data_IF_979403256096
#
_entry.id   IF_979403256096
#
_cell.length_a   1.000
_cell.length_b   1.000
_cell.length_c   1.000
_cell.angle_alpha   90.00
_cell.angle_beta   90.00
_cell.angle_gamma   90.00
#
_symmetry.space_group_name_H-M   'P 1'
#
loop_
_entity.id
_entity.type
_entity.pdbx_description
1 polymer ?
#
# COMPACT_ATOMS: atom_id res chain seq x y z
N UNK A 1 25.41 -10.53 11.60
CA UNK A 1 26.20 -9.92 10.85
C UNK A 1 25.18 -10.15 9.51
N UNK A 2 25.03 -11.22 8.91
CA UNK A 2 24.40 -11.24 7.31
C UNK A 2 22.98 -11.34 7.29
N UNK A 3 22.15 -11.83 8.42
CA UNK A 3 20.74 -11.52 8.57
C UNK A 3 20.84 -10.09 9.06
N UNK A 4 21.07 -9.61 10.13
CA UNK A 4 20.75 -8.28 10.52
C UNK A 4 20.83 -6.93 9.65
N UNK A 5 22.05 -7.36 8.85
CA UNK A 5 22.45 -6.10 7.22
C UNK A 5 21.05 -6.60 6.46
N UNK A 6 20.40 -7.71 6.37
CA UNK A 6 19.51 -7.60 5.06
C UNK A 6 17.77 -7.63 5.70
N UNK A 7 17.98 -7.69 6.91
CA UNK A 7 16.57 -6.84 7.87
C UNK A 7 17.01 -5.09 7.50
N UNK A 8 17.98 -4.37 7.56
CA UNK A 8 18.26 -3.50 7.65
C UNK A 8 17.87 -2.64 6.09
N UNK A 9 18.41 -3.89 5.05
CA UNK A 9 18.19 -3.20 3.76
C UNK A 9 16.54 -3.23 3.77
N UNK A 10 15.99 -4.52 3.47
CA UNK A 10 14.37 -4.34 3.64
C UNK A 10 13.47 -3.87 4.85
N UNK A 11 13.86 -3.04 5.48
CA UNK A 11 13.56 -2.06 6.17
C UNK A 11 13.63 -0.40 5.30
N UNK A 12 15.14 -0.71 5.00
CA UNK A 12 15.38 0.78 3.62
C UNK A 12 14.13 0.81 2.90
N UNK A 13 14.48 -0.50 1.94
CA UNK A 13 13.80 -0.46 0.33
C UNK A 13 11.90 -0.33 0.96
N UNK A 14 11.72 -0.57 2.46
CA UNK A 14 10.37 -0.20 2.50
C UNK A 14 9.83 0.97 3.11
N UNK A 15 10.74 1.90 3.77
CA UNK A 15 10.81 3.44 3.79
C UNK A 15 11.14 3.67 2.40
N UNK A 16 11.27 3.28 1.65
CA UNK A 16 11.71 4.24 0.37
C UNK A 16 10.23 3.90 -0.75
N UNK A 17 9.88 2.79 -0.59
CA UNK A 17 9.00 2.63 -1.32
C UNK A 17 7.16 3.41 -0.74
N UNK A 18 7.44 3.56 0.82
CA UNK A 18 6.75 4.43 1.46
C UNK A 18 6.62 5.61 0.92
N UNK A 19 8.02 6.38 1.12
CA UNK A 19 8.15 7.93 0.37
C UNK A 19 7.65 7.87 -0.71
N UNK A 20 7.93 6.84 -2.04
CA UNK A 20 7.72 7.33 -3.07
C UNK A 20 5.92 7.27 -3.18
N UNK A 21 5.01 6.13 -2.72
CA UNK A 21 4.06 5.89 -2.51
C UNK A 21 3.58 7.45 -2.03
N UNK A 22 4.08 8.13 -1.04
CA UNK A 22 3.68 9.36 -0.39
C UNK A 22 3.51 10.42 -1.16
N UNK A 23 4.58 10.60 -1.95
CA UNK A 23 5.30 11.58 -3.12
C UNK A 23 4.07 11.70 -4.59
N UNK A 24 3.84 10.55 -4.65
CA UNK A 24 2.58 10.06 -5.75
C UNK A 24 1.21 10.40 -5.30
N UNK A 25 1.36 10.30 -4.05
CA UNK A 25 -0.11 10.14 -3.37
C UNK A 25 -0.70 11.59 -3.45
N UNK A 26 0.13 12.53 -2.97
CA UNK A 26 0.31 14.12 -2.56
C UNK A 26 0.33 14.78 -4.31
N UNK A 27 1.20 14.51 -4.60
CA UNK A 27 0.84 14.63 -6.41
C UNK A 27 -0.20 14.80 -7.41
N UNK A 28 -0.72 13.40 -7.19
CA UNK A 28 -2.38 13.02 -7.62
C UNK A 28 -3.39 13.85 -6.57
N UNK A 29 -3.37 14.17 -5.75
CA UNK A 29 -4.30 15.32 -5.16
C UNK A 29 -4.22 16.77 -5.34
N UNK A 30 -3.08 16.95 -5.24
CA UNK A 30 -2.87 18.76 -5.97
C UNK A 30 -3.28 18.96 -7.27
N UNK A 31 -3.27 17.84 -8.47
CA UNK A 31 -3.75 17.75 -9.71
C UNK A 31 -5.30 17.73 -9.98
N UNK A 32 -5.69 16.93 -9.03
CA UNK A 32 -6.85 16.88 -8.45
C UNK A 32 -7.47 18.41 -7.92
N UNK A 33 -7.02 18.70 -7.01
CA UNK A 33 -7.37 20.40 -6.84
C UNK A 33 -7.04 21.47 -7.61
N UNK A 34 -5.87 20.64 -8.77
CA UNK A 34 -6.32 22.16 -9.49
C UNK A 34 -6.86 21.87 -11.25
N UNK A 35 -7.89 20.82 -10.87
CA UNK A 35 -8.65 20.71 -12.25
C UNK A 35 -8.29 19.80 -13.12
N UNK A 36 -7.45 18.94 -13.03
CA UNK A 36 -7.37 18.51 -14.38
C UNK A 36 -7.50 17.08 -14.43
N UNK A 37 -8.13 16.65 -13.00
CA UNK A 37 -8.94 15.40 -12.72
C UNK A 37 -10.33 15.94 -12.10
N UNK A 38 -11.49 15.11 -13.28
CA UNK A 38 -12.86 15.17 -12.88
C UNK A 38 -13.12 14.04 -11.47
N UNK A 39 -13.39 14.44 -9.88
CA UNK A 39 -13.36 13.33 -9.36
C UNK A 39 -13.49 11.72 -9.82
N UNK A 40 -13.26 10.69 -9.61
CA UNK A 40 -13.97 9.68 -9.65
C UNK A 40 -14.93 8.82 -8.69
N UNK A 41 -15.73 7.91 -8.72
CA UNK A 41 -16.77 7.60 -8.10
C UNK A 41 -16.52 7.53 -6.56
N UNK A 42 -15.33 7.04 -6.60
CA UNK A 42 -14.47 6.99 -5.06
C UNK A 42 -14.34 8.13 -4.16
N UNK A 43 -13.86 9.24 -4.73
CA UNK A 43 -13.02 10.74 -4.37
C UNK A 43 -11.84 10.45 -3.17
N UNK A 44 -10.82 8.89 -3.32
CA UNK A 44 -9.90 8.62 -2.77
C UNK A 44 -8.64 9.01 -2.77
N UNK A 45 -7.57 9.00 -2.50
CA UNK A 45 -6.82 8.83 -2.29
C UNK A 45 -6.39 7.45 -3.29
N UNK A 46 -6.93 6.24 -2.65
CA UNK A 46 -6.86 4.91 -3.07
C UNK A 46 -7.34 5.08 -4.91
N UNK A 47 -8.66 5.60 -5.02
CA UNK A 47 -8.85 5.89 -6.42
C UNK A 47 -8.64 6.63 -7.38
N UNK A 48 -7.91 7.88 -6.43
CA UNK A 48 -6.76 8.47 -7.74
C UNK A 48 -5.62 7.22 -7.93
N UNK A 49 -5.11 6.65 -7.21
CA UNK A 49 -4.28 6.13 -7.40
C UNK A 49 -4.51 4.85 -8.46
N UNK A 50 -5.32 4.41 -8.28
CA UNK A 50 -6.05 2.85 -9.54
C UNK A 50 -6.06 3.54 -10.63
N UNK A 51 -6.76 5.04 -10.44
CA UNK A 51 -6.99 5.84 -11.75
C UNK A 51 -5.99 6.20 -12.68
N UNK A 52 -4.64 6.25 -11.79
CA UNK A 52 -3.55 7.06 -12.33
C UNK A 52 -2.83 5.41 -12.90
N UNK A 53 -3.03 4.20 -13.14
CA UNK A 53 -2.52 2.96 -12.80
C UNK A 53 -3.39 2.28 -13.65
N UNK A 54 -4.69 3.11 -14.49
CA UNK A 54 -5.19 2.32 -15.64
C UNK A 54 -5.15 2.97 -16.33
N UNK A 55 -5.01 4.73 -16.62
CA UNK A 55 -4.32 5.47 -17.27
C UNK A 55 -2.76 4.75 -17.87
N UNK A 56 -2.13 4.40 -17.03
CA UNK A 56 -1.36 3.21 -17.70
C UNK A 56 -1.39 2.39 -18.47
N UNK A 57 -2.88 1.93 -18.40
CA UNK A 57 -3.18 0.24 -18.72
C UNK A 57 -2.97 -0.54 -18.06
N UNK A 58 -3.16 -0.33 -16.69
CA UNK A 58 -2.86 -1.48 -15.24
C UNK A 58 -4.39 -1.68 -14.93
N UNK A 59 -5.64 -2.50 -15.55
CA UNK A 59 -6.48 -2.98 -14.82
C UNK A 59 -6.91 -3.92 -13.95
N UNK A 60 -8.01 -4.28 -13.96
CA UNK A 60 -8.16 -5.22 -12.82
C UNK A 60 -7.23 -5.84 -11.70
N UNK A 61 -6.65 -4.69 -10.82
CA UNK A 61 -5.60 -4.84 -10.01
C UNK A 61 -6.12 -5.67 -8.42
N UNK A 62 -5.57 -6.72 -8.47
CA UNK A 62 -5.48 -7.63 -7.50
C UNK A 62 -4.08 -8.02 -7.05
N UNK A 63 -4.50 -8.49 -5.45
CA UNK A 63 -3.65 -8.96 -4.52
C UNK A 63 -2.73 -10.21 -5.29
N UNK A 64 -1.50 -10.86 -5.07
CA UNK A 64 -0.61 -11.74 -5.12
C UNK A 64 -1.72 -12.75 -4.75
N UNK A 65 -1.85 -12.80 -3.31
CA UNK A 65 -3.03 -14.03 -2.91
C UNK A 65 -4.29 -14.22 -4.35
N UNK A 66 -5.25 -13.39 -4.09
CA UNK A 66 -6.32 -13.05 -4.84
C UNK A 66 -5.81 -13.86 -6.29
N UNK A 67 -4.69 -13.40 -6.94
CA UNK A 67 -4.55 -13.82 -8.34
C UNK A 67 -4.20 -15.71 -8.18
N UNK A 68 -3.60 -16.25 -6.93
CA UNK A 68 -3.45 -17.40 -6.88
C UNK A 68 -4.71 -18.21 -6.67
N UNK A 69 -6.00 -17.59 -5.56
CA UNK A 69 -6.80 -17.90 -5.88
C UNK A 69 -7.73 -18.35 -6.95
N UNK A 70 -7.23 -16.88 -7.96
CA UNK A 70 -8.09 -17.35 -9.53
C UNK A 70 -6.84 -18.25 -10.19
N UNK A 71 -6.09 -18.87 -9.79
CA UNK A 71 -5.19 -19.81 -10.48
C UNK A 71 -4.34 -19.17 -11.38
N UNK A 72 -3.82 -17.96 -11.32
CA UNK A 72 -2.54 -17.00 -11.73
C UNK A 72 -1.71 -16.68 -11.17
N UNK A 73 -0.68 -16.65 -11.58
CA UNK A 73 0.63 -16.25 -10.74
C UNK A 73 1.28 -15.40 -11.15
N UNK A 74 1.84 -14.04 -10.06
CA UNK A 74 2.82 -12.99 -10.85
C UNK A 74 3.88 -13.70 -12.13
N UNK A 75 4.28 -12.80 -13.15
CA UNK A 75 5.84 -13.60 -13.88
C UNK A 75 6.58 -13.03 -13.10
N UNK A 76 7.54 -13.64 -13.18
CA UNK A 76 9.38 -13.17 -12.89
C UNK A 76 9.60 -11.77 -12.77
N UNK A 77 10.30 -10.95 -11.83
CA UNK A 77 10.31 -9.70 -12.41
C UNK A 77 9.38 -8.52 -12.61
N UNK A 78 8.40 -8.79 -12.52
CA UNK A 78 7.30 -8.08 -12.13
C UNK A 78 6.92 -7.34 -11.00
N UNK A 79 6.75 -5.91 -11.20
CA UNK A 79 6.95 -4.88 -9.88
C UNK A 79 5.44 -4.74 -9.37
N UNK A 80 5.21 -4.49 -8.42
CA UNK A 80 3.96 -4.81 -7.60
C UNK A 80 3.54 -2.56 -7.72
N UNK A 81 2.02 -2.54 -8.28
CA UNK A 81 1.53 -1.33 -7.85
C UNK A 81 1.36 -1.16 -6.84
N UNK A 82 1.89 0.03 -5.72
CA UNK A 82 1.34 0.32 -4.39
C UNK A 82 -0.13 0.80 -4.36
N UNK A 83 -0.41 0.55 -3.55
CA UNK A 83 -2.00 1.56 -2.83
C UNK A 83 -1.56 1.33 -0.82
N UNK A 84 -2.60 2.58 -0.58
CA UNK A 84 -2.39 2.55 0.63
C UNK A 84 -3.54 1.09 1.17
N UNK A 85 -3.26 0.41 2.00
CA UNK A 85 -3.99 -0.51 2.80
C UNK A 85 -4.61 -0.20 4.04
N UNK A 86 -5.97 -0.51 4.23
CA UNK A 86 -6.01 -0.65 5.39
C UNK A 86 -5.85 0.16 6.52
N UNK A 87 -6.00 1.78 7.11
CA UNK A 87 -5.09 1.64 8.39
C UNK A 87 -5.24 0.75 9.92
N UNK A 88 -3.88 0.62 10.77
CA UNK A 88 -3.85 -0.29 11.35
C UNK A 88 -3.34 0.64 12.94
N UNK A 89 -3.52 0.56 13.82
CA UNK A 89 -2.53 1.07 14.74
C UNK A 89 -1.11 0.56 15.03
N UNK A 90 -0.44 2.10 15.07
CA UNK A 90 1.24 1.64 15.05
C UNK A 90 1.93 1.13 16.33
N UNK A 91 2.68 1.07 16.19
CA UNK A 91 3.62 0.13 17.34
C UNK A 91 3.62 1.64 17.88
N UNK A 92 3.87 2.55 17.77
CA UNK A 92 4.38 3.58 18.17
C UNK A 92 2.84 4.13 19.34
N UNK A 93 1.57 3.59 19.09
CA UNK A 93 0.33 4.58 19.59
C UNK A 93 -0.09 3.36 20.27
N UNK A 94 0.50 1.52 19.82
CA UNK A 94 0.43 0.53 20.96
C UNK A 94 1.19 0.54 22.16
N UNK A 95 2.49 0.65 22.23
CA UNK A 95 2.85 1.44 23.34
C UNK A 95 3.23 2.25 24.19
N UNK A 96 2.76 3.41 23.61
CA UNK A 96 1.90 4.66 24.58
C UNK A 96 0.65 4.25 25.32
N UNK A 97 -0.60 3.41 24.32
CA UNK A 97 -1.88 2.58 25.20
C UNK A 97 -1.11 2.10 26.41
N UNK A 98 -0.39 1.20 26.23
CA UNK A 98 0.33 0.24 27.25
C UNK A 98 0.66 1.16 28.35
N UNK A 99 1.45 2.05 28.29
CA UNK A 99 2.20 2.95 29.32
C UNK A 99 1.12 3.29 29.76
N UNK A 100 0.27 4.60 29.77
CA UNK A 100 -1.26 4.57 29.78
C UNK A 100 -2.01 3.72 31.27
N UNK A 101 -2.12 2.40 30.05
CA UNK A 101 -2.90 1.36 31.20
C UNK A 101 -1.73 0.93 32.36
N UNK A 102 -0.75 0.93 32.38
CA UNK A 102 0.46 0.91 33.79
C UNK A 102 0.51 2.05 34.52
N UNK A 103 -0.29 2.89 33.93
CA UNK A 103 -0.86 4.32 34.47
C UNK A 103 -2.11 4.38 35.05
N UNK A 104 -3.50 3.55 34.84
CA UNK A 104 -4.15 3.05 35.33
C UNK A 104 -4.98 4.16 34.13
N UNK A 105 -4.76 4.67 33.39
CA UNK A 105 -5.38 5.42 32.19
C UNK A 105 -5.83 4.65 31.23
N UNK A 106 -7.19 4.88 30.54
CA UNK A 106 -8.23 3.72 29.50
C UNK A 106 -8.16 4.77 28.15
N UNK A 107 -6.66 4.80 27.13
CA UNK A 107 -7.59 5.64 25.74
C UNK A 107 -7.85 4.11 24.62
N UNK A 108 -8.68 4.72 24.26
CA UNK A 108 -8.69 3.96 22.66
C UNK A 108 -7.23 3.89 21.52
N UNK A 109 -6.93 3.10 21.09
CA UNK A 109 -6.27 3.03 20.03
C UNK A 109 -6.69 3.31 18.74
N UNK A 110 -5.93 4.77 18.63
CA UNK A 110 -6.02 5.35 17.36
C UNK A 110 -5.34 4.76 15.97
N UNK A 111 -6.03 4.82 14.67
CA UNK A 111 -5.35 3.83 13.84
C UNK A 111 -4.81 5.32 12.92
N UNK A 112 -3.61 4.71 13.12
CA UNK A 112 -2.57 6.05 12.51
C UNK A 112 -1.47 5.22 11.41
N UNK A 113 -1.35 4.55 11.23
CA UNK A 113 -0.33 4.01 10.24
C UNK A 113 -1.44 3.00 9.29
N UNK A 114 -0.88 3.53 7.58
CA UNK A 114 -1.72 3.26 6.69
C UNK A 114 -0.30 2.25 6.27
N UNK A 115 -0.82 0.79 5.95
CA UNK A 115 0.23 0.37 5.77
C UNK A 115 0.45 0.11 3.88
N UNK A 116 1.16 -0.45 3.24
CA UNK A 116 1.62 -0.57 1.89
C UNK A 116 0.75 -1.55 1.43
N UNK A 117 -0.03 -1.79 0.58
CA UNK A 117 -0.64 -3.20 -0.38
C UNK A 117 0.00 -2.89 -1.52
N UNK A 118 0.25 -4.38 -2.22
CA UNK A 118 1.15 -4.81 -3.09
C UNK A 118 -0.21 -5.35 -4.08
N UNK A 119 -0.57 -4.77 -5.23
CA UNK A 119 -1.28 -5.22 -6.21
C UNK A 119 -0.64 -5.72 -7.57
N UNK A 120 -1.07 -6.30 -8.13
CA UNK A 120 -0.80 -6.79 -9.63
C UNK A 120 -1.77 -6.41 -10.63
N UNK A 121 -1.59 -6.29 -12.27
CA UNK A 121 -2.22 -6.07 -12.91
C UNK A 121 -2.45 -7.27 -13.73
N UNK A 122 -3.63 -7.63 -14.38
CA UNK A 122 -3.94 -9.01 -15.23
C UNK A 122 -2.89 -8.87 -16.06
N UNK A 123 -2.04 -7.89 -16.87
CA UNK A 123 -0.98 -7.51 -17.99
C UNK A 123 0.23 -8.56 -16.69
N UNK A 124 0.44 -8.42 -15.91
CA UNK A 124 1.84 -8.80 -14.83
C UNK A 124 1.52 -10.23 -14.65
N UNK A 125 0.36 -11.36 -14.53
CA UNK A 125 0.04 -12.50 -14.22
C UNK A 125 0.33 -13.34 -15.65
N UNK A 126 0.54 -15.02 -15.05
CA UNK A 126 0.23 -16.03 -15.77
C UNK A 126 -0.38 -17.01 -15.70
N UNK A 127 -1.34 -17.80 -16.10
CA UNK A 127 -1.62 -18.72 -15.47
C UNK A 127 -0.82 -19.72 -14.80
N UNK A 128 -1.68 -20.48 -13.83
CA UNK A 128 -0.88 -21.36 -13.39
C UNK A 128 -1.10 -23.15 -14.22
N UNK A 129 0.02 -23.04 -15.36
CA UNK A 129 0.22 -24.73 -15.46
C UNK A 129 -0.32 -25.49 -14.77
N UNK A 130 -1.06 -26.31 -14.58
CA UNK A 130 -1.00 -27.62 -13.28
C UNK A 130 -0.15 -28.58 -13.91
#
# INVERSE_FOLDING_TARGET
MKKERDEKKEREARLLKRQQLKTLSQSLVARREMGEYMGNEDDTVNGLLRFHYACKGYTNLKTFKEWKEAGYTVRKGEKALLIWGMPITSKAEKQRIEELKKQGREEEAKEDFFPLCYLFAESQVHKLEK
#
